data_IF_552726814547
#
_entry.id   IF_552726814547
#
_cell.length_a   1.000
_cell.length_b   1.000
_cell.length_c   1.000
_cell.angle_alpha   90.00
_cell.angle_beta   90.00
_cell.angle_gamma   90.00
#
_symmetry.space_group_name_H-M   'P 1'
#
loop_
_entity.id
_entity.type
_entity.pdbx_description
1 polymer ?
#
# COMPACT_ATOMS: atom_id res chain seq x y z
N UNK A 1 -71.15 -47.39 -40.41
CA UNK A 1 -71.64 -46.04 -39.39
C UNK A 1 -70.66 -46.16 -38.15
N UNK A 2 -70.64 -47.66 -37.64
CA UNK A 2 -70.04 -48.09 -36.40
C UNK A 2 -68.72 -47.79 -36.16
N UNK A 3 -67.68 -47.95 -37.27
CA UNK A 3 -66.26 -47.84 -36.92
C UNK A 3 -66.21 -46.20 -36.64
N UNK A 4 -67.02 -45.19 -37.48
CA UNK A 4 -66.12 -43.75 -37.16
C UNK A 4 -66.83 -43.37 -36.10
N UNK A 5 -68.10 -44.06 -35.07
CA UNK A 5 -68.64 -43.43 -33.74
C UNK A 5 -67.87 -43.74 -32.81
N UNK A 6 -66.72 -45.61 -32.94
CA UNK A 6 -66.07 -46.18 -31.94
C UNK A 6 -64.81 -45.25 -32.02
N UNK A 7 -64.15 -44.72 -33.28
CA UNK A 7 -63.16 -43.79 -33.32
C UNK A 7 -63.46 -42.52 -32.25
N UNK A 8 -64.32 -42.13 -32.47
CA UNK A 8 -64.71 -40.59 -31.25
C UNK A 8 -64.88 -41.22 -30.27
N UNK A 9 -65.45 -42.06 -29.80
CA UNK A 9 -65.52 -42.56 -28.52
C UNK A 9 -64.03 -42.43 -28.00
N UNK A 10 -63.59 -43.43 -28.59
CA UNK A 10 -61.89 -44.07 -28.15
C UNK A 10 -60.97 -42.63 -27.98
N UNK A 11 -60.92 -41.32 -28.84
CA UNK A 11 -60.52 -39.79 -28.49
C UNK A 11 -61.23 -39.52 -27.51
N UNK A 12 -62.43 -39.42 -27.59
CA UNK A 12 -63.07 -38.29 -26.31
C UNK A 12 -62.70 -39.30 -24.98
N UNK A 13 -62.46 -40.30 -24.78
CA UNK A 13 -62.02 -40.97 -23.54
C UNK A 13 -60.66 -40.89 -23.07
N UNK A 14 -60.00 -41.13 -24.28
CA UNK A 14 -58.25 -40.58 -24.04
C UNK A 14 -58.33 -38.86 -24.22
N UNK A 15 -59.11 -38.32 -24.41
CA UNK A 15 -59.00 -36.57 -24.38
C UNK A 15 -59.84 -36.67 -22.79
N UNK A 16 -60.25 -36.77 -22.10
CA UNK A 16 -60.47 -36.82 -20.55
C UNK A 16 -60.01 -37.70 -20.06
N UNK A 17 -58.90 -38.64 -19.87
CA UNK A 17 -57.69 -39.21 -19.42
C UNK A 17 -56.44 -37.89 -19.24
N UNK A 18 -56.61 -37.69 -20.10
CA UNK A 18 -55.48 -36.71 -21.14
C UNK A 18 -56.01 -35.11 -19.67
N UNK A 19 -57.01 -35.00 -19.78
CA UNK A 19 -57.52 -33.75 -18.81
C UNK A 19 -57.25 -34.12 -17.78
N UNK A 20 -57.95 -35.39 -17.03
CA UNK A 20 -57.37 -35.42 -15.66
C UNK A 20 -55.88 -35.54 -15.19
N UNK A 21 -55.17 -36.20 -16.02
CA UNK A 21 -53.93 -36.53 -15.47
C UNK A 21 -53.48 -34.61 -15.06
N UNK A 22 -53.80 -34.07 -16.61
CA UNK A 22 -53.21 -32.40 -16.29
C UNK A 22 -53.43 -31.92 -15.51
N UNK A 23 -54.35 -32.16 -14.86
CA UNK A 23 -55.67 -31.54 -13.59
C UNK A 23 -54.51 -31.93 -12.36
N UNK A 24 -54.23 -33.42 -12.40
CA UNK A 24 -53.33 -33.93 -11.13
C UNK A 24 -52.16 -33.22 -11.20
N UNK A 25 -51.31 -32.81 -12.27
CA UNK A 25 -50.17 -32.91 -12.60
C UNK A 25 -50.01 -30.93 -11.87
N UNK A 26 -51.36 -30.44 -12.48
CA UNK A 26 -51.44 -28.95 -12.41
C UNK A 26 -51.74 -29.00 -10.62
N UNK A 27 -52.39 -29.60 -9.75
CA UNK A 27 -52.73 -29.67 -8.17
C UNK A 27 -51.58 -29.93 -7.68
N UNK A 28 -50.50 -30.79 -8.11
CA UNK A 28 -49.17 -31.44 -7.72
C UNK A 28 -48.14 -30.49 -7.58
N UNK A 29 -47.89 -29.20 -8.67
CA UNK A 29 -47.54 -27.76 -8.52
C UNK A 29 -47.90 -27.09 -8.00
N UNK A 30 -49.23 -26.81 -7.69
CA UNK A 30 -49.96 -26.17 -6.85
C UNK A 30 -49.47 -26.33 -5.30
N UNK A 31 -49.78 -27.21 -5.23
CA UNK A 31 -49.28 -27.91 -3.65
C UNK A 31 -47.68 -27.21 -3.59
N UNK A 32 -47.01 -27.68 -4.09
CA UNK A 32 -45.22 -27.45 -3.77
C UNK A 32 -45.18 -25.90 -4.22
N UNK A 33 -45.52 -24.99 -5.02
CA UNK A 33 -45.68 -23.65 -4.86
C UNK A 33 -46.15 -23.14 -3.48
N UNK A 34 -47.26 -23.71 -3.07
CA UNK A 34 -47.71 -23.20 -1.61
C UNK A 34 -46.52 -23.77 -0.63
N UNK A 35 -45.84 -24.81 -1.11
CA UNK A 35 -44.98 -25.05 0.12
C UNK A 35 -43.96 -23.97 0.27
N UNK A 36 -43.23 -24.14 -0.84
CA UNK A 36 -42.09 -22.80 -0.64
C UNK A 36 -42.42 -21.51 -0.75
N UNK A 37 -43.81 -21.05 -0.79
CA UNK A 37 -44.26 -19.73 -0.32
C UNK A 37 -44.03 -19.68 1.36
N UNK A 38 -44.74 -21.02 1.96
CA UNK A 38 -44.81 -20.76 3.24
C UNK A 38 -43.41 -20.58 3.88
N UNK A 39 -42.61 -21.34 3.33
CA UNK A 39 -41.39 -21.29 3.84
C UNK A 39 -40.52 -20.31 3.41
N UNK A 40 -40.73 -19.77 2.22
CA UNK A 40 -40.21 -18.05 2.44
C UNK A 40 -40.61 -17.33 2.96
N UNK A 41 -42.17 -17.69 3.68
CA UNK A 41 -42.52 -16.43 4.48
C UNK A 41 -42.02 -16.66 6.04
N UNK A 42 -41.55 -18.00 6.40
CA UNK A 42 -40.76 -18.14 7.20
C UNK A 42 -39.86 -17.79 7.76
N UNK A 43 -38.44 -17.49 6.66
CA UNK A 43 -36.93 -16.97 6.14
C UNK A 43 -37.63 -15.64 6.31
N UNK A 44 -38.56 -15.45 5.90
CA UNK A 44 -38.46 -13.68 6.19
C UNK A 44 -38.97 -13.29 7.69
N UNK A 45 -39.71 -13.78 7.89
CA UNK A 45 -40.14 -13.79 9.55
C UNK A 45 -38.62 -13.93 10.58
N UNK A 46 -38.02 -14.85 10.06
CA UNK A 46 -36.44 -15.24 11.00
C UNK A 46 -35.56 -14.07 10.76
N UNK A 47 -35.64 -13.69 9.42
CA UNK A 47 -34.72 -12.39 9.07
C UNK A 47 -34.99 -11.65 10.00
N UNK A 48 -36.21 -10.44 9.82
CA UNK A 48 -36.99 -9.72 10.40
C UNK A 48 -36.25 -9.94 12.04
N UNK A 49 -36.79 -10.89 12.19
CA UNK A 49 -36.35 -10.89 14.46
C UNK A 49 -34.94 -11.15 14.10
N UNK A 50 -33.51 -11.49 13.46
CA UNK A 50 -32.93 -11.57 13.44
C UNK A 50 -31.74 -10.09 13.53
N UNK A 51 -32.72 -9.38 12.42
CA UNK A 51 -32.16 -7.27 12.54
C UNK A 51 -32.65 -6.86 13.45
N UNK A 52 -33.82 -7.46 14.12
CA UNK A 52 -33.72 -6.86 15.36
C UNK A 52 -32.98 -6.63 16.55
N UNK A 53 -32.59 -7.85 16.64
CA UNK A 53 -31.64 -8.52 17.45
C UNK A 53 -29.93 -7.70 17.40
N UNK A 54 -29.76 -7.61 15.93
CA UNK A 54 -28.88 -6.79 15.17
C UNK A 54 -28.91 -5.40 15.38
N UNK A 55 -29.86 -4.70 15.58
CA UNK A 55 -29.52 -3.18 15.42
C UNK A 55 -29.92 -2.91 17.11
N UNK A 56 -30.34 -3.67 18.24
CA UNK A 56 -30.38 -3.58 19.43
C UNK A 56 -29.18 -3.95 19.97
N UNK A 57 -28.81 -4.69 19.27
CA UNK A 57 -26.81 -5.11 19.81
C UNK A 57 -25.84 -3.91 19.32
N UNK A 58 -26.09 -3.29 18.01
CA UNK A 58 -25.55 -2.25 17.42
C UNK A 58 -25.41 -0.59 18.28
N UNK A 59 -27.05 -0.63 18.90
CA UNK A 59 -27.02 0.40 19.62
C UNK A 59 -26.20 0.28 21.25
N UNK A 60 -26.77 -0.46 21.44
CA UNK A 60 -25.97 -1.12 23.05
C UNK A 60 -24.29 -0.73 23.01
N UNK A 61 -23.59 -1.55 21.55
CA UNK A 61 -22.30 -1.21 21.39
C UNK A 61 -22.08 0.17 21.67
N UNK A 62 -22.54 1.27 20.22
CA UNK A 62 -22.32 2.19 20.42
C UNK A 62 -22.74 3.39 21.58
N UNK A 63 -23.57 3.13 22.53
CA UNK A 63 -23.32 3.62 23.84
C UNK A 63 -22.69 3.15 24.70
N UNK A 64 -22.08 2.09 24.59
CA UNK A 64 -20.42 1.66 25.35
C UNK A 64 -19.56 2.27 25.08
N UNK A 65 -19.36 2.50 23.48
CA UNK A 65 -18.29 3.32 22.89
C UNK A 65 -18.25 4.92 23.42
N UNK A 66 -19.31 5.46 23.40
CA UNK A 66 -19.36 6.91 24.36
C UNK A 66 -19.25 6.79 24.89
N UNK A 67 -19.62 5.85 25.99
CA UNK A 67 -19.24 6.26 27.39
C UNK A 67 -17.76 5.70 27.49
N UNK A 68 -17.13 4.95 26.75
CA UNK A 68 -15.93 4.62 26.99
C UNK A 68 -14.97 6.41 26.36
N UNK A 69 -15.41 6.35 25.53
CA UNK A 69 -14.90 8.02 25.12
C UNK A 69 -14.84 8.96 26.03
N UNK A 70 -16.00 9.24 26.34
CA UNK A 70 -15.98 10.31 27.91
C UNK A 70 -15.31 9.84 28.88
N UNK A 71 -14.73 8.32 29.72
CA UNK A 71 -13.69 8.33 30.36
C UNK A 71 -12.97 8.03 29.73
N UNK A 72 -12.31 7.93 28.79
CA UNK A 72 -11.12 8.48 28.17
C UNK A 72 -10.80 9.60 28.45
N UNK A 73 -11.79 10.63 27.87
CA UNK A 73 -11.78 12.15 27.92
C UNK A 73 -11.40 12.34 29.68
N UNK A 74 -12.23 12.00 30.14
CA UNK A 74 -11.96 12.32 31.72
C UNK A 74 -11.01 12.13 32.44
N UNK A 75 -9.98 10.85 31.39
CA UNK A 75 -8.83 10.28 31.93
C UNK A 75 -7.77 10.88 31.57
N UNK A 76 -8.04 11.65 30.31
CA UNK A 76 -7.05 12.51 29.36
C UNK A 76 -7.09 13.77 29.92
N UNK A 77 -8.10 14.36 30.44
CA UNK A 77 -8.60 15.49 31.06
C UNK A 77 -7.66 15.63 32.72
N UNK A 78 -7.56 14.37 33.27
CA UNK A 78 -6.94 14.00 34.58
C UNK A 78 -5.59 14.57 34.30
N UNK A 79 -4.86 15.70 33.91
CA UNK A 79 -3.58 15.74 33.82
C UNK A 79 -2.53 15.71 34.80
N UNK A 80 -1.20 14.68 34.70
CA UNK A 80 -0.58 14.28 34.96
C UNK A 80 0.30 15.53 35.00
N UNK A 81 -0.24 16.43 35.26
CA UNK A 81 0.92 17.95 35.99
C UNK A 81 2.15 17.46 36.59
N UNK A 82 3.26 18.13 36.06
CA UNK A 82 4.79 17.16 36.76
C UNK A 82 5.97 17.44 36.27
N UNK A 83 7.04 17.76 36.89
CA UNK A 83 8.10 17.09 36.00
C UNK A 83 8.44 15.97 36.15
N UNK A 84 9.12 15.64 34.80
CA UNK A 84 9.60 14.12 35.18
C UNK A 84 10.77 13.87 34.23
N UNK A 85 11.00 12.92 34.76
CA UNK A 85 13.20 12.81 33.94
C UNK A 85 13.00 11.03 33.26
N UNK A 86 13.78 11.59 31.83
CA UNK A 86 13.91 10.21 30.96
C UNK A 86 15.03 10.60 30.80
N UNK A 87 15.61 8.97 31.25
CA UNK A 87 17.32 8.62 30.74
C UNK A 87 16.98 8.00 29.17
N UNK A 88 17.01 8.29 27.90
CA UNK A 88 16.64 8.29 26.66
C UNK A 88 18.64 7.41 26.33
N UNK A 89 18.82 5.86 26.23
CA UNK A 89 20.14 5.58 26.18
C UNK A 89 20.84 5.91 26.58
N UNK A 90 21.38 6.39 28.05
CA UNK A 90 21.66 6.83 28.86
C UNK A 90 22.05 8.40 29.05
N UNK A 91 21.67 9.34 28.19
CA UNK A 91 21.20 10.54 28.26
C UNK A 91 19.92 11.08 29.30
N UNK A 92 20.36 12.24 30.04
CA UNK A 92 19.53 12.25 30.72
C UNK A 92 18.47 13.63 30.41
N UNK A 93 17.03 13.74 30.63
CA UNK A 93 16.27 14.49 30.38
C UNK A 93 15.65 15.12 30.93
N UNK A 94 15.14 16.52 31.41
CA UNK A 94 14.17 16.82 32.49
C UNK A 94 13.37 17.55 31.88
N UNK A 95 11.72 17.23 31.64
CA UNK A 95 10.52 18.55 30.88
C UNK A 95 9.77 18.12 32.00
N UNK A 96 8.69 18.50 31.43
CA UNK A 96 7.20 18.69 31.65
C UNK A 96 6.28 17.30 31.11
N UNK A 97 5.37 16.82 31.56
CA UNK A 97 4.67 16.20 30.78
C UNK A 97 3.94 16.17 29.79
N UNK A 98 3.37 17.84 30.33
CA UNK A 98 2.72 18.38 29.03
C UNK A 98 3.38 18.87 27.99
N UNK A 99 4.80 19.09 27.86
CA UNK A 99 5.89 18.76 26.83
C UNK A 99 5.59 17.70 25.82
N UNK A 100 6.03 16.66 26.68
CA UNK A 100 5.92 15.49 26.06
C UNK A 100 4.22 15.13 25.76
N UNK A 101 3.50 15.39 25.90
CA UNK A 101 2.25 15.23 25.81
C UNK A 101 1.44 16.21 24.51
N UNK A 102 2.07 17.27 24.52
CA UNK A 102 1.43 18.44 23.46
C UNK A 102 0.81 17.68 21.94
N UNK A 103 1.56 16.41 21.48
CA UNK A 103 0.68 15.82 20.35
C UNK A 103 -0.02 15.15 21.10
N UNK A 104 -1.21 14.67 20.50
CA UNK A 104 -1.97 13.81 20.51
C UNK A 104 -2.01 12.52 19.93
N UNK A 105 -1.74 11.01 20.64
CA UNK A 105 -2.10 10.07 19.95
C UNK A 105 -0.28 9.28 19.66
N UNK A 106 0.07 10.00 20.30
CA UNK A 106 1.99 9.49 20.37
C UNK A 106 2.64 8.71 21.45
N UNK A 107 3.72 8.33 21.54
CA UNK A 107 4.03 7.13 22.37
C UNK A 107 3.95 7.95 23.87
N UNK A 108 4.75 9.02 23.67
CA UNK A 108 4.78 9.59 25.11
C UNK A 108 2.98 10.11 25.54
N UNK A 109 1.67 10.14 25.00
CA UNK A 109 0.62 10.52 25.30
C UNK A 109 -0.04 8.67 26.39
N UNK A 110 0.57 7.83 25.26
CA UNK A 110 0.37 6.09 25.50
C UNK A 110 1.32 5.94 27.08
N UNK A 111 2.32 6.40 27.20
CA UNK A 111 3.63 6.30 28.25
C UNK A 111 2.67 7.18 29.35
N UNK A 112 1.80 8.12 29.15
CA UNK A 112 1.25 8.87 30.43
C UNK A 112 -0.16 8.72 30.06
N UNK A 113 -0.91 7.44 30.15
CA UNK A 113 -2.40 7.83 29.86
C UNK A 113 -2.64 6.76 30.83
N UNK A 114 -1.70 6.01 31.99
CA UNK A 114 -2.12 5.34 33.29
C UNK A 114 -1.97 3.99 32.96
N UNK A 115 -1.87 3.53 31.41
CA UNK A 115 -2.13 2.16 31.17
C UNK A 115 -1.01 1.02 31.00
N UNK A 116 0.33 2.11 31.41
CA UNK A 116 1.45 1.33 31.42
C UNK A 116 2.13 1.86 33.12
N UNK A 117 2.35 0.44 33.45
CA UNK A 117 3.57 0.18 35.05
C UNK A 117 5.07 0.57 34.64
N UNK A 118 4.93 1.35 34.43
CA UNK A 118 6.32 1.64 34.17
C UNK A 118 7.49 1.29 35.33
N UNK A 119 8.61 0.74 35.18
CA UNK A 119 9.49 0.95 36.31
C UNK A 119 10.33 1.93 36.38
N UNK A 120 10.26 2.63 37.10
CA UNK A 120 11.25 4.03 37.66
C UNK A 120 12.15 3.37 38.30
N UNK A 121 13.57 4.05 38.14
CA UNK A 121 14.86 3.89 38.56
C UNK A 121 14.30 4.40 39.92
N UNK A 122 15.16 2.86 40.77
CA UNK A 122 14.44 3.85 42.23
C UNK A 122 15.38 4.57 43.20
N UNK A 123 16.55 4.99 42.05
CA UNK A 123 17.34 6.03 42.82
C UNK A 123 17.33 7.68 42.00
N UNK A 124 16.79 7.63 41.29
CA UNK A 124 16.55 8.71 40.91
C UNK A 124 15.18 9.20 39.65
N UNK A 125 13.97 8.02 40.15
CA UNK A 125 12.93 8.04 39.43
C UNK A 125 12.84 8.05 37.91
N UNK A 126 13.72 8.51 37.32
CA UNK A 126 14.01 8.23 35.73
C UNK A 126 13.15 6.88 35.36
N UNK A 127 12.96 7.59 33.93
CA UNK A 127 11.75 6.46 33.36
C UNK A 127 12.58 6.83 31.75
N UNK A 128 13.11 4.66 31.97
CA UNK A 128 14.64 4.50 30.92
C UNK A 128 13.30 4.45 29.51
N UNK A 129 13.93 4.79 28.58
CA UNK A 129 13.86 5.01 26.69
C UNK A 129 15.08 5.21 25.94
N UNK A 130 15.33 2.79 25.92
CA UNK A 130 16.19 2.69 24.79
C UNK A 130 16.33 2.89 23.64
N UNK A 131 16.47 4.02 23.11
CA UNK A 131 16.52 4.65 22.01
C UNK A 131 17.62 6.14 22.19
N UNK A 132 18.04 6.97 21.06
CA UNK A 132 19.28 7.59 20.91
C UNK A 132 19.24 8.77 21.12
N UNK A 133 19.58 9.47 22.42
CA UNK A 133 19.30 10.04 23.33
C UNK A 133 19.67 11.47 22.64
N UNK A 134 20.68 11.65 21.84
CA UNK A 134 21.48 12.98 20.98
C UNK A 134 20.26 12.95 20.16
N UNK A 135 19.74 12.68 19.62
CA UNK A 135 19.07 12.82 18.86
C UNK A 135 17.60 13.22 19.17
N UNK A 136 17.00 12.29 20.45
CA UNK A 136 15.83 12.66 21.58
C UNK A 136 16.35 14.22 21.78
N UNK A 137 17.33 15.06 21.47
CA UNK A 137 17.50 16.16 22.31
C UNK A 137 16.64 17.35 21.39
N UNK A 138 16.66 16.97 20.08
CA UNK A 138 16.06 17.76 18.80
C UNK A 138 14.50 17.30 18.99
N UNK A 139 14.04 15.94 19.45
CA UNK A 139 12.25 15.85 19.26
C UNK A 139 11.76 16.63 20.36
N UNK A 140 12.71 16.51 21.75
CA UNK A 140 11.99 17.84 22.78
C UNK A 140 12.08 18.63 22.88
N UNK A 141 13.47 19.33 21.62
CA UNK A 141 13.40 21.16 21.73
C UNK A 141 11.97 21.39 20.43
N UNK A 142 11.52 19.68 19.15
CA UNK A 142 10.21 20.65 19.11
C UNK A 142 9.12 20.11 19.87
N UNK A 143 9.27 19.83 20.33
CA UNK A 143 8.10 19.19 21.55
C UNK A 143 7.64 20.43 22.51
N UNK A 144 8.58 21.53 22.69
CA UNK A 144 8.56 22.76 23.41
C UNK A 144 8.36 23.56 22.50
N UNK A 145 9.25 23.97 21.44
CA UNK A 145 8.84 24.96 20.39
C UNK A 145 7.67 25.03 19.28
N UNK A 146 7.21 23.78 18.95
CA UNK A 146 6.98 23.25 17.80
C UNK A 146 7.58 23.91 16.29
N UNK A 147 8.66 24.32 16.44
CA UNK A 147 9.96 23.83 15.74
C UNK A 147 10.89 23.75 15.13
N UNK A 148 11.75 23.40 14.18
CA UNK A 148 13.16 22.72 14.27
C UNK A 148 14.00 23.63 13.79
N UNK A 149 15.29 23.79 14.42
CA UNK A 149 16.09 24.43 14.20
C UNK A 149 16.87 24.56 13.38
N UNK A 150 17.05 25.63 12.07
CA UNK A 150 17.30 25.85 11.00
C UNK A 150 18.10 24.92 10.25
N UNK A 151 19.50 24.54 10.94
CA UNK A 151 20.79 23.75 10.59
C UNK A 151 20.29 22.43 10.52
N UNK A 152 19.09 22.07 11.39
CA UNK A 152 18.84 20.37 11.38
C UNK A 152 18.55 20.48 9.92
N UNK A 153 17.73 21.19 9.47
CA UNK A 153 16.70 21.50 8.12
C UNK A 153 17.91 20.93 6.96
N UNK A 154 18.63 21.46 7.18
CA UNK A 154 19.98 21.04 6.05
C UNK A 154 20.99 20.36 6.35
N UNK A 155 20.86 19.19 7.27
CA UNK A 155 22.01 18.09 7.67
C UNK A 155 20.93 16.83 6.93
N UNK A 156 21.10 16.24 6.31
CA UNK A 156 20.24 15.03 5.65
C UNK A 156 20.59 13.67 6.49
N UNK A 157 21.85 13.51 7.27
CA UNK A 157 22.25 12.67 7.72
C UNK A 157 21.33 12.50 9.72
N UNK A 158 21.33 14.07 9.91
CA UNK A 158 20.73 14.12 10.74
C UNK A 158 18.67 14.61 11.09
N UNK A 159 19.12 14.67 9.76
CA UNK A 159 17.40 14.60 9.07
C UNK A 159 16.70 13.06 9.34
N UNK A 160 17.98 12.07 8.58
CA UNK A 160 17.14 11.03 8.52
C UNK A 160 17.61 9.99 10.06
N UNK A 161 18.33 10.48 10.89
CA UNK A 161 18.24 10.09 12.16
C UNK A 161 16.94 10.23 13.17
N UNK A 162 16.57 11.71 12.97
CA UNK A 162 15.72 12.42 13.36
C UNK A 162 13.95 11.93 13.15
N UNK A 163 14.12 11.57 11.84
CA UNK A 163 13.13 10.85 10.90
C UNK A 163 12.85 9.59 11.94
N UNK A 164 13.84 8.63 12.05
CA UNK A 164 13.76 6.86 12.07
C UNK A 164 13.23 7.63 14.01
N UNK A 165 13.26 8.53 15.07
CA UNK A 165 12.86 8.90 16.24
C UNK A 165 11.76 9.30 16.22
N UNK A 166 11.50 10.02 15.23
CA UNK A 166 10.19 10.80 15.25
C UNK A 166 9.00 9.50 15.05
N UNK A 167 9.12 8.27 13.84
CA UNK A 167 8.84 7.50 13.61
C UNK A 167 8.22 6.57 15.42
N UNK A 168 9.73 6.31 16.02
CA UNK A 168 9.75 5.46 17.28
C UNK A 168 8.63 5.93 18.20
N UNK A 169 8.29 7.15 17.92
CA UNK A 169 7.75 8.30 19.04
C UNK A 169 6.11 8.58 18.50
N UNK A 170 6.03 8.02 17.37
CA UNK A 170 5.13 8.27 16.44
C UNK A 170 4.17 10.01 16.94
N UNK A 171 5.73 10.60 16.29
CA UNK A 171 5.10 12.32 15.90
C UNK A 171 4.94 12.39 14.73
N UNK A 172 3.67 12.28 14.15
CA UNK A 172 3.39 12.41 12.55
C UNK A 172 3.38 13.95 12.40
N UNK A 173 3.16 14.83 13.41
CA UNK A 173 3.20 16.42 12.85
C UNK A 173 4.73 17.02 12.64
N UNK A 174 5.73 16.41 13.64
CA UNK A 174 7.09 16.24 13.61
C UNK A 174 7.42 15.68 11.78
N UNK A 175 6.97 14.28 11.80
CA UNK A 175 7.28 13.89 10.76
C UNK A 175 6.89 14.27 9.26
N UNK A 176 6.04 15.54 9.18
CA UNK A 176 5.43 16.34 7.99
C UNK A 176 6.23 17.28 8.10
N UNK A 177 6.43 18.12 9.30
CA UNK A 177 7.42 19.21 9.25
C UNK A 177 8.75 18.63 8.90
N UNK A 178 9.41 17.59 9.02
CA UNK A 178 10.97 17.32 8.19
C UNK A 178 11.36 17.59 7.28
N UNK A 179 9.56 16.97 6.15
CA UNK A 179 9.82 16.86 4.73
C UNK A 179 10.90 15.87 4.18
N UNK A 180 11.43 15.10 4.90
CA UNK A 180 12.08 14.17 4.89
C UNK A 180 11.96 13.30 3.39
N UNK A 181 12.55 13.84 2.59
CA UNK A 181 12.72 12.84 0.99
C UNK A 181 13.20 11.95 1.23
N UNK A 182 12.50 10.45 2.14
CA UNK A 182 13.14 9.22 2.51
C UNK A 182 12.97 8.46 1.45
N UNK A 183 13.92 7.96 1.13
CA UNK A 183 14.51 6.93 0.96
C UNK A 183 15.77 6.08 1.16
N UNK A 184 15.25 5.06 2.54
CA UNK A 184 16.33 4.59 3.30
C UNK A 184 17.05 3.37 2.53
N UNK A 185 18.18 2.89 2.91
CA UNK A 185 18.81 1.85 2.90
C UNK A 185 19.83 1.85 1.36
N UNK A 186 18.79 2.32 0.12
CA UNK A 186 19.67 2.66 -1.56
C UNK A 186 21.19 3.09 -1.38
N UNK A 187 21.46 3.07 -2.37
CA UNK A 187 22.91 3.42 -3.22
C UNK A 187 22.77 4.08 -4.34
N UNK A 188 22.13 3.62 -5.11
CA UNK A 188 21.65 4.66 -6.59
C UNK A 188 21.06 5.83 -6.55
N UNK A 189 20.45 6.52 -5.42
CA UNK A 189 19.79 7.44 -5.72
C UNK A 189 20.81 8.50 -4.90
N UNK A 190 21.40 9.88 -5.50
CA UNK A 190 21.65 11.09 -5.25
C UNK A 190 20.06 11.62 -4.37
N UNK A 191 20.60 13.07 -3.68
CA UNK A 191 19.32 13.88 -3.31
C UNK A 191 18.68 14.88 -3.98
N UNK A 192 18.76 15.35 -5.59
CA UNK A 192 18.35 16.01 -6.86
C UNK A 192 17.81 14.63 -7.22
N UNK A 193 18.23 13.39 -7.15
CA UNK A 193 17.19 12.17 -7.80
C UNK A 193 16.00 11.70 -7.12
N UNK A 194 16.41 11.87 -5.66
CA UNK A 194 15.27 11.85 -5.11
C UNK A 194 13.85 13.01 -4.78
N UNK A 195 14.62 14.34 -5.16
CA UNK A 195 13.42 14.81 -5.45
C UNK A 195 12.61 14.88 -6.11
N UNK A 196 13.86 14.37 -7.51
CA UNK A 196 12.91 14.72 -9.11
C UNK A 196 11.90 13.10 -8.84
N UNK A 197 12.19 12.75 -8.61
CA UNK A 197 11.53 11.02 -8.08
C UNK A 197 9.74 11.61 -7.65
N UNK A 198 10.29 12.65 -6.67
CA UNK A 198 8.81 12.68 -5.10
C UNK A 198 7.73 13.52 -6.11
N UNK A 199 8.86 14.52 -7.23
CA UNK A 199 8.15 16.12 -7.98
C UNK A 199 7.49 14.74 -9.07
N UNK A 200 7.66 13.76 -10.08
CA UNK A 200 7.17 12.74 -10.55
C UNK A 200 6.08 12.04 -10.28
N UNK A 201 6.37 11.88 -8.85
CA UNK A 201 5.08 11.16 -7.74
C UNK A 201 4.05 11.98 -7.82
N UNK A 202 4.08 13.18 -7.71
CA UNK A 202 3.02 14.23 -7.82
C UNK A 202 3.22 14.75 -6.05
N UNK A 203 3.58 14.23 -4.99
CA UNK A 203 4.11 14.04 -3.85
C UNK A 203 5.75 14.75 -3.04
N UNK A 204 5.84 16.36 -3.11
CA UNK A 204 7.59 16.79 -2.36
C UNK A 204 8.29 15.97 -1.58
N UNK A 205 6.99 15.35 -0.57
CA UNK A 205 7.64 15.10 0.57
C UNK A 205 7.21 13.42 1.07
N UNK A 206 7.04 12.62 -0.55
CA UNK A 206 6.76 11.32 -0.30
C UNK A 206 7.70 10.30 0.17
N UNK A 207 7.61 9.81 0.62
CA UNK A 207 8.19 8.67 1.67
C UNK A 207 8.20 7.00 0.58
N UNK A 208 9.44 6.34 0.67
CA UNK A 208 9.61 4.97 0.11
C UNK A 208 10.21 4.14 1.01
N UNK A 209 9.87 3.16 1.14
CA UNK A 209 10.53 2.00 1.42
C UNK A 209 11.28 1.13 0.67
N UNK A 210 13.22 0.83 0.97
CA UNK A 210 13.33 -0.11 0.12
C UNK A 210 13.10 -1.57 0.45
N UNK A 211 12.75 -2.48 -1.05
CA UNK A 211 11.95 -3.92 -0.83
C UNK A 211 13.21 -4.33 -1.50
N UNK A 212 13.53 -4.16 -2.08
CA UNK A 212 14.46 -4.97 -3.21
C UNK A 212 15.81 -4.25 -3.24
N UNK A 213 16.87 -5.08 -3.08
CA UNK A 213 17.95 -4.04 -4.12
C UNK A 213 18.63 -5.34 -4.37
N UNK A 214 19.28 -5.51 -6.04
CA UNK A 214 19.93 -6.99 -6.68
C UNK A 214 21.18 -6.96 -6.17
N UNK A 215 22.08 -6.33 -5.51
CA UNK A 215 23.38 -6.64 -4.92
C UNK A 215 23.50 -7.20 -3.40
N UNK A 216 22.03 -7.16 -2.88
CA UNK A 216 21.64 -7.73 -1.18
C UNK A 216 21.12 -8.85 -1.62
N UNK A 217 20.37 -9.02 -2.64
CA UNK A 217 19.06 -9.88 -2.00
C UNK A 217 19.10 -10.89 -3.74
N UNK A 218 20.30 -10.49 -4.38
CA UNK A 218 20.66 -11.34 -5.45
C UNK A 218 19.65 -10.55 -7.07
N UNK A 219 20.28 -11.11 -8.50
CA UNK A 219 20.07 -10.61 -9.63
C UNK A 219 18.90 -11.24 -10.46
N UNK A 220 18.54 -12.48 -9.91
CA UNK A 220 17.95 -13.58 -10.52
C UNK A 220 16.66 -12.81 -10.45
N UNK A 221 15.50 -13.64 -11.01
CA UNK A 221 13.68 -13.14 -11.23
C UNK A 221 12.71 -13.14 -9.61
N UNK A 222 13.81 -14.58 -8.82
CA UNK A 222 12.86 -15.14 -8.15
C UNK A 222 13.37 -14.32 -6.61
N UNK A 223 14.54 -13.87 -6.53
CA UNK A 223 14.51 -12.70 -5.70
C UNK A 223 13.98 -11.03 -5.48
N UNK A 224 13.53 -11.27 -7.24
CA UNK A 224 12.64 -9.82 -6.97
C UNK A 224 11.18 -10.00 -6.74
N UNK A 225 11.01 -11.59 -7.39
CA UNK A 225 9.61 -11.60 -6.84
C UNK A 225 9.33 -12.18 -5.27
N UNK A 226 10.19 -13.08 -4.50
CA UNK A 226 10.26 -13.00 -3.25
C UNK A 226 10.27 -11.42 -2.74
N UNK A 227 11.02 -10.75 -2.90
CA UNK A 227 11.16 -9.14 -2.60
C UNK A 227 9.75 -8.19 -2.81
N UNK A 228 9.51 -8.79 -3.98
CA UNK A 228 8.15 -7.27 -4.91
C UNK A 228 6.94 -8.04 -4.85
N UNK A 229 6.58 -9.41 -4.57
CA UNK A 229 5.07 -9.51 -5.22
C UNK A 229 4.07 -9.12 -4.11
N UNK A 230 2.96 -8.70 -4.62
CA UNK A 230 1.85 -8.17 -3.19
C UNK A 230 2.13 -6.97 -2.86
N UNK A 231 3.45 -6.53 -3.55
CA UNK A 231 3.67 -5.44 -2.76
C UNK A 231 3.42 -4.08 -3.52
N UNK A 232 3.11 -3.14 -3.19
CA UNK A 232 2.68 -1.62 -4.07
C UNK A 232 1.85 -0.77 -3.44
N UNK A 233 1.94 0.21 -4.25
CA UNK A 233 2.81 0.85 -5.61
C UNK A 233 3.85 1.17 -5.17
N UNK A 234 4.88 0.85 -6.08
CA UNK A 234 6.28 0.71 -5.78
C UNK A 234 6.93 1.42 -6.81
N UNK A 235 7.86 1.52 -6.81
CA UNK A 235 9.17 2.70 -7.44
C UNK A 235 10.51 1.84 -8.07
N UNK A 236 10.73 1.29 -9.42
CA UNK A 236 11.74 0.57 -9.53
C UNK A 236 12.91 1.54 -10.08
N UNK A 237 14.14 1.49 -9.73
CA UNK A 237 15.07 2.61 -10.08
C UNK A 237 16.96 1.28 -10.81
N UNK A 238 16.83 1.49 -12.14
CA UNK A 238 17.54 0.67 -12.00
C UNK A 238 18.94 1.13 -12.53
N UNK A 239 19.82 0.39 -12.45
CA UNK A 239 21.25 1.41 -12.66
C UNK A 239 21.99 0.37 -14.02
N UNK A 240 22.48 1.04 -14.95
CA UNK A 240 22.75 -0.06 -16.17
C UNK A 240 24.70 -0.05 -16.01
N UNK A 241 24.89 -1.21 -16.36
CA UNK A 241 26.83 -1.00 -16.19
C UNK A 241 27.46 -0.04 -16.88
N UNK A 242 26.49 1.19 -17.84
CA UNK A 242 27.39 2.14 -17.68
C UNK A 242 26.94 3.48 -17.28
N UNK A 243 26.59 3.01 -16.14
CA UNK A 243 26.05 4.10 -15.08
C UNK A 243 24.53 5.38 -15.32
N UNK A 244 23.91 4.95 -16.19
CA UNK A 244 22.84 5.60 -16.81
C UNK A 244 21.53 4.50 -15.84
N UNK A 245 21.03 5.88 -15.08
CA UNK A 245 19.83 5.89 -14.10
C UNK A 245 18.20 5.93 -15.10
N UNK A 246 17.26 4.84 -14.75
CA UNK A 246 16.00 5.40 -15.26
C UNK A 246 15.03 3.81 -14.24
N UNK A 247 14.06 4.05 -15.00
CA UNK A 247 13.36 3.02 -14.40
C UNK A 247 11.59 3.49 -14.22
N UNK A 248 10.89 2.97 -13.42
CA UNK A 248 9.45 2.96 -13.93
C UNK A 248 8.62 2.80 -12.34
N UNK A 249 7.46 3.47 -12.71
CA UNK A 249 6.13 3.35 -11.23
C UNK A 249 5.16 2.91 -11.49
N UNK A 250 4.73 2.05 -10.54
CA UNK A 250 3.49 1.76 -10.87
C UNK A 250 2.82 1.49 -9.30
N UNK A 251 1.37 1.64 -9.70
CA UNK A 251 0.66 2.02 -8.96
C UNK A 251 0.05 0.31 -8.10
N UNK A 252 -0.02 -0.84 -9.49
CA UNK A 252 -0.51 -1.92 -9.36
C UNK A 252 1.04 -2.54 -8.67
N UNK A 253 0.50 -3.72 -7.64
CA UNK A 253 1.35 -5.29 -7.23
C UNK A 253 1.65 -5.80 -8.09
N UNK A 254 3.00 -5.78 -7.92
CA UNK A 254 3.54 -7.28 -8.71
C UNK A 254 2.97 -8.67 -8.23
N UNK A 255 3.22 -9.49 -9.70
CA UNK A 255 2.93 -10.98 -9.41
C UNK A 255 3.53 -12.01 -10.34
N UNK A 256 3.62 -12.97 -10.27
CA UNK A 256 4.41 -13.95 -11.44
C UNK A 256 3.13 -14.75 -12.61
N UNK A 257 2.25 -14.33 -11.79
CA UNK A 257 0.97 -15.20 -13.44
C UNK A 257 1.31 -14.89 -14.24
N UNK A 258 2.20 -14.86 -14.69
CA UNK A 258 2.71 -14.49 -16.84
C UNK A 258 1.63 -14.00 -17.30
N UNK A 259 0.86 -12.54 -16.56
CA UNK A 259 0.16 -11.77 -17.70
C UNK A 259 0.19 -10.29 -17.97
N UNK A 260 -0.28 -9.74 -18.90
CA UNK A 260 -0.03 -8.24 -18.44
C UNK A 260 -1.25 -7.95 -17.56
N UNK A 261 -0.95 -6.46 -17.12
CA UNK A 261 -1.68 -6.12 -16.03
C UNK A 261 -2.34 -4.27 -16.64
N UNK A 262 -3.28 -4.02 -16.06
CA UNK A 262 -3.51 -2.55 -16.19
C UNK A 262 -2.76 -1.43 -14.82
N UNK A 263 -2.81 -0.46 -15.67
CA UNK A 263 -2.07 0.63 -14.80
C UNK A 263 -2.56 1.89 -15.31
N UNK A 264 -2.91 2.72 -14.92
CA UNK A 264 -3.16 3.73 -16.16
C UNK A 264 -2.37 5.23 -15.32
N UNK A 265 -1.85 4.67 -14.20
CA UNK A 265 -0.99 5.66 -13.41
C UNK A 265 0.43 5.39 -13.38
N UNK A 266 0.82 4.64 -14.36
CA UNK A 266 2.08 3.95 -14.52
C UNK A 266 2.73 4.66 -14.99
N UNK A 267 4.62 5.45 -15.08
CA UNK A 267 4.82 5.79 -15.87
C UNK A 267 6.26 5.53 -15.86
N UNK A 268 6.74 5.95 -16.41
CA UNK A 268 8.79 5.50 -17.05
C UNK A 268 9.55 6.57 -16.42
N UNK A 269 10.76 6.94 -15.98
CA UNK A 269 11.12 7.83 -16.18
C UNK A 269 13.20 7.54 -16.66
N UNK A 270 13.79 8.32 -16.99
CA UNK A 270 15.13 8.45 -16.98
C UNK A 270 15.43 9.93 -16.07
N UNK A 271 17.08 9.10 -15.34
CA UNK A 271 17.15 10.66 -14.41
C UNK A 271 18.55 10.99 -14.83
N UNK A 272 19.67 9.61 -15.35
CA UNK A 272 20.71 9.62 -15.91
C UNK A 272 21.01 9.45 -16.97
N UNK A 273 21.20 9.93 -18.53
CA UNK A 273 20.67 9.02 -20.14
C UNK A 273 22.35 9.38 -20.90
N UNK A 274 22.39 8.64 -21.49
CA UNK A 274 23.36 9.23 -22.51
C UNK A 274 23.70 10.56 -22.89
N UNK A 275 22.47 10.99 -23.03
CA UNK A 275 21.99 12.75 -24.36
C UNK A 275 22.53 13.71 -22.72
N UNK A 276 22.66 13.78 -21.99
CA UNK A 276 22.49 14.35 -20.94
C UNK A 276 21.13 15.45 -20.97
N UNK A 277 19.91 14.73 -21.35
CA UNK A 277 18.53 14.95 -21.48
C UNK A 277 18.41 15.28 -19.48
N UNK A 278 17.78 16.21 -19.62
CA UNK A 278 17.48 16.63 -18.03
C UNK A 278 16.24 15.54 -17.16
N UNK A 279 16.45 14.93 -16.35
CA UNK A 279 15.52 13.85 -15.76
C UNK A 279 14.39 14.12 -16.49
N UNK A 280 13.35 12.85 -16.64
CA UNK A 280 12.22 13.16 -17.54
C UNK A 280 11.72 12.06 -17.75
N UNK A 281 9.99 12.14 -17.78
CA UNK A 281 9.04 11.16 -17.03
C UNK A 281 8.47 11.43 -18.50
N UNK A 282 7.79 10.07 -18.85
CA UNK A 282 6.99 9.14 -20.27
C UNK A 282 6.13 8.60 -19.43
N UNK A 283 4.37 9.16 -19.69
CA UNK A 283 3.14 8.97 -19.12
C UNK A 283 2.70 7.57 -20.24
N UNK A 284 1.98 6.58 -19.45
CA UNK A 284 1.62 5.77 -20.45
C UNK A 284 0.55 6.05 -21.65
N UNK A 285 0.74 5.32 -22.70
CA UNK A 285 -0.58 5.87 -23.54
C UNK A 285 -2.15 5.35 -23.19
N UNK A 286 -3.44 6.24 -23.46
CA UNK A 286 -4.40 6.08 -22.97
C UNK A 286 -4.89 4.48 -23.49
N UNK A 287 -4.71 4.71 -24.45
CA UNK A 287 -5.18 2.91 -25.12
C UNK A 287 -3.91 1.68 -24.67
N UNK A 288 -2.92 1.66 -24.43
CA UNK A 288 -2.18 1.21 -24.24
C UNK A 288 -2.57 0.78 -22.21
N UNK A 289 -3.45 0.88 -21.49
CA UNK A 289 -3.11 0.60 -20.47
C UNK A 289 -3.46 -0.71 -19.83
N UNK A 290 -4.12 -1.45 -20.11
CA UNK A 290 -4.51 -3.30 -20.27
C UNK A 290 -3.04 -3.64 -20.19
N UNK A 291 -2.48 -3.16 -20.87
CA UNK A 291 -0.62 -3.74 -20.73
C UNK A 291 0.52 -2.93 -20.61
N UNK A 292 0.52 -1.73 -19.72
CA UNK A 292 1.04 -1.39 -18.77
C UNK A 292 2.03 -2.20 -17.65
N UNK A 293 1.73 -3.09 -17.44
CA UNK A 293 2.83 -3.67 -16.70
C UNK A 293 3.02 -5.50 -17.30
N UNK A 294 3.87 -5.93 -17.32
CA UNK A 294 4.19 -7.52 -17.81
C UNK A 294 4.84 -8.20 -16.13
N UNK A 295 3.76 -9.03 -15.97
CA UNK A 295 4.04 -9.89 -15.03
C UNK A 295 4.69 -11.35 -15.55
N UNK A 296 5.60 -11.64 -15.41
CA UNK A 296 6.19 -12.82 -15.32
C UNK A 296 7.62 -13.86 -14.64
N UNK A 297 7.07 -15.01 -14.44
CA UNK A 297 7.64 -15.69 -13.29
C UNK A 297 9.49 -15.58 -13.44
N UNK A 298 9.93 -15.25 -14.99
CA UNK A 298 11.32 -15.34 -15.15
C UNK A 298 11.64 -14.15 -15.21
N UNK A 299 10.97 -13.23 -15.15
CA UNK A 299 11.69 -11.36 -15.44
C UNK A 299 11.49 -10.95 -14.37
N UNK A 300 12.56 -9.82 -14.09
CA UNK A 300 11.98 -8.82 -13.70
C UNK A 300 11.76 -7.73 -13.66
N UNK A 301 11.45 -6.71 -12.90
CA UNK A 301 10.49 -5.51 -13.52
C UNK A 301 10.32 -5.26 -14.64
N UNK A 302 9.14 -5.22 -15.82
CA UNK A 302 8.66 -5.16 -16.96
C UNK A 302 7.48 -4.40 -16.74
N UNK A 303 7.88 -3.32 -17.82
CA UNK A 303 6.78 -2.13 -18.30
C UNK A 303 6.46 -1.87 -20.04
N UNK A 304 5.63 -2.14 -20.23
CA UNK A 304 4.75 -2.04 -21.38
C UNK A 304 4.52 -3.34 -22.19
N UNK A 305 3.71 -3.34 -23.33
CA UNK A 305 3.77 -4.46 -24.38
C UNK A 305 4.77 -4.06 -25.28
N UNK A 306 5.59 -5.36 -25.95
CA UNK A 306 6.53 -5.23 -26.12
C UNK A 306 7.67 -4.57 -25.19
N UNK A 307 7.47 -4.57 -24.72
CA UNK A 307 8.66 -4.05 -23.24
C UNK A 307 9.30 -2.94 -23.47
N UNK A 308 8.69 -1.95 -22.99
CA UNK A 308 9.27 -0.42 -23.06
C UNK A 308 10.59 -1.10 -22.43
N UNK A 309 10.39 -1.67 -21.13
CA UNK A 309 11.44 -1.82 -20.43
C UNK A 309 11.58 -3.47 -20.17
N UNK A 310 12.48 -3.63 -20.11
CA UNK A 310 12.72 -5.72 -19.92
C UNK A 310 13.38 -5.78 -18.95
N UNK A 311 14.00 -6.17 -17.93
CA UNK A 311 14.80 -6.72 -16.79
C UNK A 311 14.77 -8.01 -17.51
N UNK A 312 15.90 -8.64 -17.59
CA UNK A 312 16.27 -10.03 -17.86
C UNK A 312 16.71 -10.79 -16.50
N UNK A 313 16.66 -11.95 -16.14
CA UNK A 313 16.88 -12.62 -15.15
C UNK A 313 18.35 -12.86 -15.32
N UNK A 314 18.90 -12.46 -13.68
CA UNK A 314 20.54 -12.68 -13.72
C UNK A 314 20.82 -11.35 -14.27
N UNK A 315 20.35 -10.30 -14.43
CA UNK A 315 20.68 -9.14 -15.36
C UNK A 315 21.83 -8.55 -15.05
N UNK A 316 23.08 -8.49 -14.13
CA UNK A 316 24.26 -8.29 -14.03
C UNK A 316 25.49 -9.28 -14.98
N UNK A 317 25.12 -10.67 -14.74
CA UNK A 317 26.05 -11.34 -15.66
C UNK A 317 25.52 -11.79 -17.27
N UNK A 318 24.64 -11.09 -17.80
CA UNK A 318 24.30 -11.06 -19.40
C UNK A 318 23.68 -9.57 -19.55
N UNK A 319 23.44 -9.47 -21.23
CA UNK A 319 23.40 -8.10 -21.83
C UNK A 319 21.92 -8.77 -22.57
N UNK A 320 20.92 -9.31 -21.83
CA UNK A 320 19.64 -10.03 -22.53
C UNK A 320 18.46 -8.87 -21.44
N UNK A 321 18.62 -8.25 -20.82
CA UNK A 321 17.52 -6.70 -20.71
C UNK A 321 17.99 -6.04 -21.81
N UNK A 322 16.76 -4.95 -22.02
CA UNK A 322 16.38 -4.52 -23.71
C UNK A 322 15.31 -3.45 -22.64
N UNK A 323 15.58 -1.92 -23.66
CA UNK A 323 14.60 -1.51 -23.29
C UNK A 323 14.12 -1.22 -25.26
N UNK A 324 12.35 -1.48 -25.28
CA UNK A 324 11.75 -1.24 -26.83
C UNK A 324 10.90 -0.06 -27.05
N UNK A 325 11.23 0.72 -26.10
CA UNK A 325 10.47 2.49 -26.08
C UNK A 325 10.53 2.81 -27.69
N UNK A 326 9.61 3.77 -27.55
CA UNK A 326 7.87 4.12 -27.47
C UNK A 326 7.22 3.28 -27.65
N UNK A 327 6.95 1.65 -27.09
CA UNK A 327 5.91 1.03 -27.66
C UNK A 327 4.55 1.44 -27.13
N UNK A 328 4.39 1.44 -25.41
CA UNK A 328 3.50 1.53 -24.46
C UNK A 328 3.36 3.12 -24.12
N UNK A 329 4.27 3.66 -23.92
CA UNK A 329 4.79 5.11 -23.19
C UNK A 329 4.95 5.68 -24.13
N UNK A 330 4.43 7.20 -24.27
CA UNK A 330 4.87 8.86 -24.70
C UNK A 330 6.34 8.76 -24.87
N UNK A 331 6.61 8.88 -26.46
CA UNK A 331 8.44 9.65 -25.98
C UNK A 331 7.88 11.12 -26.11
N UNK A 332 8.48 12.04 -25.55
CA UNK A 332 8.52 13.49 -25.53
C UNK A 332 9.83 13.98 -25.37
N UNK A 333 11.21 13.09 -26.04
CA UNK A 333 12.42 13.36 -26.17
C UNK A 333 12.54 13.45 -27.30
N UNK A 334 11.69 12.74 -28.21
CA UNK A 334 12.15 11.94 -30.19
C UNK A 334 12.96 11.38 -29.87
N UNK A 335 14.00 10.65 -29.05
CA UNK A 335 15.27 9.59 -28.70
C UNK A 335 14.62 8.34 -28.75
N UNK A 336 13.57 7.70 -28.43
CA UNK A 336 12.97 6.42 -28.27
C UNK A 336 13.97 5.70 -27.08
N UNK A 337 13.83 4.53 -27.38
CA UNK A 337 14.78 3.57 -26.49
C UNK A 337 16.29 3.85 -26.02
N UNK A 338 16.90 4.92 -27.20
CA UNK A 338 18.21 5.64 -27.17
C UNK A 338 18.05 6.08 -25.87
N UNK A 339 16.97 7.01 -25.72
CA UNK A 339 17.16 7.78 -24.09
C UNK A 339 17.51 7.13 -22.83
N UNK A 340 17.54 5.59 -22.82
CA UNK A 340 17.77 5.34 -21.72
C UNK A 340 19.12 4.78 -21.08
N UNK A 341 19.55 3.62 -22.39
CA UNK A 341 21.43 3.76 -22.39
C UNK A 341 22.00 3.76 -23.99
N UNK A 342 21.05 4.44 -24.58
CA UNK A 342 21.66 4.59 -25.90
C UNK A 342 22.53 3.56 -26.84
N UNK A 343 21.32 1.96 -26.51
CA UNK A 343 21.68 0.79 -27.60
C UNK A 343 20.50 -0.19 -26.60
N UNK A 344 19.85 -0.64 -27.93
CA UNK A 344 18.67 -1.67 -27.51
C UNK A 344 19.02 -2.64 -26.13
N UNK A 345 19.83 -3.39 -26.26
CA UNK A 345 20.56 -4.17 -25.08
C UNK A 345 21.05 -3.46 -23.76
N UNK A 346 20.88 -3.75 -22.71
CA UNK A 346 21.64 -3.65 -21.74
C UNK A 346 21.98 -4.61 -20.44
N UNK A 347 23.24 -4.38 -19.44
CA UNK A 347 23.19 -5.47 -18.27
C UNK A 347 23.00 -4.20 -17.46
N UNK A 348 22.74 -4.42 -16.04
CA UNK A 348 22.44 -3.53 -14.76
C UNK A 348 23.32 -4.06 -14.19
N UNK A 349 24.18 -3.06 -13.19
CA UNK A 349 25.03 -2.96 -11.91
C UNK A 349 24.28 -3.09 -10.94
N UNK A 350 22.92 -2.89 -10.62
CA UNK A 350 21.98 -2.89 -9.44
C UNK A 350 20.85 -2.42 -9.79
N UNK A 351 20.18 -2.75 -9.01
CA UNK A 351 18.13 -2.67 -9.42
C UNK A 351 18.26 -2.21 -7.58
N UNK A 352 17.44 -1.16 -7.56
CA UNK A 352 15.99 -1.01 -6.33
C UNK A 352 14.91 -1.30 -6.57
N UNK A 353 14.61 -1.27 -5.48
CA UNK A 353 12.52 -1.38 -5.58
C UNK A 353 12.39 -0.96 -4.04
N UNK A 354 11.41 0.19 -4.74
CA UNK A 354 10.76 1.07 -3.02
C UNK A 354 9.01 0.92 -3.29
N UNK A 355 8.79 0.42 -2.01
CA UNK A 355 7.49 0.23 -1.85
C UNK A 355 7.05 2.17 -1.38
N UNK A 356 5.90 2.62 -1.64
CA UNK A 356 4.98 3.43 -0.82
C UNK A 356 5.04 3.32 0.87
N UNK A 357 5.83 3.76 1.29
CA UNK A 357 5.47 3.97 3.11
C UNK A 357 4.48 5.06 3.76
#
# INVERSE_FOLDING_TARGET
>A
MDSNLNIIRNNVDQLETRFEKLHEEMNSILNECNYYIKLAKNLCDQAMELTTILKHRLANASNEEKEWKDIKTKLATASIQGKVILNVGGDKYTTSVETLTREKNTFFTALFSQQWRLERDPNDESIFINRNGRIFSYILEYLRTNTMPPNVMQDETLLSSLFIEAEYFHLHSLMDKLGVIYFPDGTLLQLEHKKTLNEFYGKTNQRWKLIYKASHDGFDANAFHFCCNNKGPTMTIIQSSNNYLFGGYTSIPWTSNDSYADDSTTFLFTLINPHNIPPTKYFIRPDHTECAIRHHKNYGPTFGAGHDIYLANSSNSNNSSYTNFPTSYFDTTGMSDMTFTGTYNFSASDIEVYKLA
#
